data_IF_903386751405
#
_entry.id   IF_903386751405
#
_cell.length_a   1.000
_cell.length_b   1.000
_cell.length_c   1.000
_cell.angle_alpha   90.00
_cell.angle_beta   90.00
_cell.angle_gamma   90.00
#
_symmetry.space_group_name_H-M   'P 1'
#
loop_
_entity.id
_entity.type
_entity.pdbx_description
1 polymer ?
#
# COMPACT_ATOMS: atom_id res chain seq x y z
N UNK A 1 -25.48 4.48 -14.49
CA UNK A 1 -24.64 5.56 -15.13
C UNK A 1 -23.07 5.88 -14.78
N UNK A 2 -22.13 5.18 -14.51
CA UNK A 2 -21.10 5.41 -14.05
C UNK A 2 -20.32 6.30 -15.05
N UNK A 3 -19.73 7.65 -14.76
CA UNK A 3 -19.16 8.55 -14.98
C UNK A 3 -17.14 7.41 -15.25
N UNK A 4 -16.93 7.12 -16.31
CA UNK A 4 -15.33 7.19 -16.44
C UNK A 4 -14.55 8.14 -16.14
N UNK A 5 -13.72 8.22 -15.18
CA UNK A 5 -12.79 9.39 -14.92
C UNK A 5 -11.84 9.10 -16.29
N UNK A 6 -11.78 10.49 -16.49
CA UNK A 6 -10.67 11.18 -17.81
C UNK A 6 -9.58 10.04 -17.89
N UNK A 7 -8.32 9.67 -18.44
CA UNK A 7 -7.58 8.97 -18.24
C UNK A 7 -6.38 10.63 -18.51
N UNK A 8 -5.40 10.63 -17.42
CA UNK A 8 -4.53 11.67 -17.61
C UNK A 8 -3.35 10.79 -18.38
N UNK A 9 -3.38 12.12 -19.12
CA UNK A 9 -2.09 11.76 -20.70
C UNK A 9 -0.87 11.53 -19.97
N UNK A 10 -0.06 11.39 -20.31
CA UNK A 10 1.66 12.04 -20.07
C UNK A 10 2.05 13.44 -19.22
N UNK A 11 2.06 13.00 -17.94
CA UNK A 11 2.28 14.61 -16.98
C UNK A 11 3.37 15.03 -17.64
N UNK A 12 4.17 16.25 -18.53
CA UNK A 12 5.28 16.74 -18.44
C UNK A 12 5.54 17.53 -17.18
N UNK A 13 6.69 18.00 -16.77
CA UNK A 13 6.92 19.15 -15.39
C UNK A 13 7.45 19.79 -16.10
N UNK A 14 6.97 21.29 -16.14
CA UNK A 14 7.80 22.91 -16.46
C UNK A 14 9.02 22.96 -15.54
N UNK A 15 10.04 23.09 -16.36
CA UNK A 15 11.59 23.27 -15.98
C UNK A 15 10.95 24.04 -15.35
N UNK A 16 12.02 24.27 -13.53
CA UNK A 16 12.36 25.39 -12.73
C UNK A 16 13.77 25.60 -12.80
N UNK A 17 13.94 26.89 -12.98
CA UNK A 17 15.47 26.92 -13.09
C UNK A 17 16.33 26.19 -11.33
N UNK A 18 15.84 25.90 -10.47
CA UNK A 18 15.55 25.51 -8.93
C UNK A 18 16.20 24.04 -9.15
N UNK A 19 15.94 23.42 -10.42
CA UNK A 19 15.36 21.99 -10.13
C UNK A 19 16.81 20.99 -11.22
N UNK A 20 16.99 20.21 -10.65
CA UNK A 20 18.38 19.89 -11.64
C UNK A 20 17.82 18.89 -12.59
N UNK A 21 18.37 18.79 -14.00
CA UNK A 21 17.79 17.95 -14.78
C UNK A 21 17.30 16.68 -14.29
N UNK A 22 18.47 16.00 -13.79
CA UNK A 22 17.96 14.77 -13.30
C UNK A 22 16.91 14.64 -12.13
N UNK A 23 16.91 15.72 -11.34
CA UNK A 23 15.34 16.29 -10.38
C UNK A 23 14.26 15.84 -11.60
N UNK A 24 14.18 16.98 -12.36
CA UNK A 24 13.57 16.87 -13.36
C UNK A 24 12.60 15.26 -13.54
N UNK A 25 13.93 14.52 -14.49
CA UNK A 25 13.81 13.64 -15.03
C UNK A 25 12.95 12.84 -14.10
N UNK A 26 13.66 12.28 -12.84
CA UNK A 26 13.33 11.59 -11.58
C UNK A 26 11.30 12.30 -11.60
N UNK A 27 11.22 13.03 -11.26
CA UNK A 27 9.64 13.26 -10.72
C UNK A 27 8.87 13.26 -12.98
N UNK A 28 9.22 13.29 -13.60
CA UNK A 28 8.59 12.82 -14.83
C UNK A 28 8.24 11.52 -14.90
N UNK A 29 9.32 10.63 -14.93
CA UNK A 29 9.33 9.33 -14.10
C UNK A 29 8.45 8.56 -13.50
N UNK A 30 8.13 9.26 -12.59
CA UNK A 30 7.44 8.92 -11.12
C UNK A 30 5.96 8.91 -11.37
N UNK A 31 5.55 10.39 -12.24
CA UNK A 31 4.43 10.99 -12.38
C UNK A 31 3.97 9.80 -13.24
N UNK A 32 4.48 9.44 -14.45
CA UNK A 32 4.29 8.80 -15.70
C UNK A 32 4.17 7.04 -15.28
N UNK A 33 4.78 6.78 -14.28
CA UNK A 33 5.13 5.61 -13.99
C UNK A 33 3.59 4.87 -14.28
N UNK A 34 3.74 3.46 -15.26
CA UNK A 34 2.94 2.70 -15.88
C UNK A 34 2.21 2.06 -14.33
N UNK A 35 2.71 1.60 -13.74
CA UNK A 35 2.14 0.57 -12.55
C UNK A 35 0.99 1.41 -11.46
N UNK A 36 1.22 2.89 -11.62
CA UNK A 36 0.54 3.15 -10.83
C UNK A 36 -1.16 3.56 -11.60
N UNK A 37 -1.09 3.77 -12.72
CA UNK A 37 -2.08 3.42 -13.52
C UNK A 37 -2.81 1.80 -13.66
N UNK A 38 -1.85 0.76 -13.66
CA UNK A 38 -2.30 -0.18 -13.84
C UNK A 38 -3.08 -0.37 -11.98
N UNK A 39 -2.51 -0.09 -10.99
CA UNK A 39 -2.77 -0.35 -9.92
C UNK A 39 -3.93 0.27 -9.98
N UNK A 40 -4.54 1.97 -10.02
CA UNK A 40 -5.66 2.38 -10.20
C UNK A 40 -7.15 1.40 -11.25
N UNK A 41 -6.47 0.97 -12.04
CA UNK A 41 -7.29 -0.17 -13.04
C UNK A 41 -7.82 -1.26 -12.56
N UNK A 42 -6.92 -2.03 -11.51
CA UNK A 42 -7.31 -2.69 -11.13
C UNK A 42 -7.25 -2.82 -9.07
N UNK A 43 -7.65 -1.63 -9.02
CA UNK A 43 -8.54 -1.54 -7.59
C UNK A 43 -7.70 -1.56 -6.66
N UNK A 44 -5.97 -1.34 -6.56
CA UNK A 44 -5.19 -0.93 -5.66
C UNK A 44 -4.99 0.16 -5.51
N UNK A 45 -4.49 0.54 -3.84
CA UNK A 45 -4.00 1.88 -3.36
C UNK A 45 -2.74 2.47 -3.69
N UNK A 46 -2.33 1.33 -4.34
CA UNK A 46 -0.68 1.88 -4.69
C UNK A 46 -0.30 0.79 -5.61
N UNK A 47 1.23 1.33 -6.43
CA UNK A 47 1.90 0.12 -7.13
C UNK A 47 2.41 -0.92 -6.84
N UNK A 48 2.44 -0.33 -5.30
CA UNK A 48 3.09 -1.89 -4.25
C UNK A 48 2.14 -3.18 -3.81
N UNK A 49 1.22 -2.86 -4.37
CA UNK A 49 0.56 -4.22 -4.43
C UNK A 49 0.85 -5.47 -5.07
N UNK A 50 1.61 -5.22 -6.53
CA UNK A 50 2.42 -6.05 -7.34
C UNK A 50 3.63 -6.33 -7.09
N UNK A 51 3.98 -5.94 -6.08
CA UNK A 51 5.47 -6.09 -5.29
C UNK A 51 5.61 -7.22 -4.42
N UNK A 52 4.32 -7.30 -3.86
CA UNK A 52 3.93 -8.30 -2.81
C UNK A 52 3.12 -9.34 -3.64
N UNK A 53 2.32 -9.30 -4.56
CA UNK A 53 1.57 -10.30 -5.54
C UNK A 53 2.56 -10.67 -6.40
N UNK A 54 3.83 -10.34 -7.07
CA UNK A 54 4.85 -11.12 -7.54
C UNK A 54 5.44 -11.91 -6.31
N UNK A 55 5.89 -11.39 -5.13
CA UNK A 55 6.84 -11.87 -3.96
C UNK A 55 5.75 -13.20 -3.82
N UNK A 56 4.86 -13.22 -3.61
CA UNK A 56 3.73 -14.38 -2.74
C UNK A 56 3.66 -15.00 -4.25
N UNK A 57 3.64 -14.45 -5.13
CA UNK A 57 3.25 -15.71 -6.58
C UNK A 57 4.49 -16.75 -6.43
N UNK A 58 5.90 -16.56 -6.14
CA UNK A 58 6.59 -16.92 -6.25
C UNK A 58 7.03 -17.83 -4.90
N UNK A 59 6.88 -17.56 -3.73
CA UNK A 59 7.50 -18.55 -2.76
C UNK A 59 6.16 -18.62 -1.93
N UNK A 60 4.95 -18.20 -2.26
CA UNK A 60 4.01 -18.87 -1.27
C UNK A 60 3.74 -18.17 0.10
N UNK A 61 4.41 -16.84 0.27
CA UNK A 61 4.57 -16.27 1.44
C UNK A 61 3.55 -16.27 2.46
N UNK A 62 2.13 -15.83 1.82
CA UNK A 62 1.35 -15.79 2.75
C UNK A 62 -0.01 -16.97 2.31
N UNK A 63 -0.14 -17.72 3.69
CA UNK A 63 -0.82 -18.79 3.61
C UNK A 63 -2.83 -18.54 4.17
N UNK A 64 -3.38 -19.46 3.57
CA UNK A 64 -4.94 -19.30 4.31
C UNK A 64 -4.83 -19.89 5.72
N UNK A 65 -4.97 -18.85 6.53
CA UNK A 65 -5.30 -19.03 7.75
C UNK A 65 -4.56 -17.79 8.52
N UNK A 66 -3.44 -17.65 8.14
CA UNK A 66 -2.30 -16.86 8.79
C UNK A 66 -3.01 -15.24 8.94
N UNK A 67 -2.29 -15.08 10.43
CA UNK A 67 -2.33 -13.30 10.57
C UNK A 67 -1.08 -12.84 10.14
N UNK A 68 -1.28 -11.58 9.77
CA UNK A 68 -0.31 -10.70 8.81
C UNK A 68 -0.29 -9.17 9.48
N UNK A 69 0.56 -8.79 9.60
CA UNK A 69 0.85 -7.26 10.41
C UNK A 69 1.57 -6.55 9.27
N UNK A 70 0.97 -5.63 8.58
CA UNK A 70 1.62 -4.38 7.93
C UNK A 70 1.95 -2.98 8.55
N UNK A 71 3.72 -2.98 8.71
CA UNK A 71 4.33 -2.13 9.36
C UNK A 71 4.60 -1.10 8.44
N UNK A 72 4.15 0.70 8.04
CA UNK A 72 4.23 1.13 7.17
C UNK A 72 3.50 1.04 6.15
N UNK A 73 1.89 0.69 6.83
CA UNK A 73 0.92 0.58 5.43
C UNK A 73 0.30 1.22 4.44
N UNK A 74 0.35 2.68 5.38
CA UNK A 74 -0.32 3.70 4.44
C UNK A 74 0.53 3.53 3.10
N UNK A 75 -0.54 3.53 1.62
CA UNK A 75 -2.18 3.59 1.42
C UNK A 75 -2.58 2.02 1.92
N UNK A 76 -1.97 1.25 1.86
CA UNK A 76 -3.26 -0.16 1.86
C UNK A 76 -2.97 -0.73 0.78
N UNK A 77 -1.90 -0.59 0.05
CA UNK A 77 -1.60 -1.82 -1.23
C UNK A 77 -0.66 -3.09 -1.06
N UNK A 78 -0.13 -3.43 0.48
CA UNK A 78 -0.13 -4.86 0.67
C UNK A 78 -0.87 -5.39 1.31
N UNK A 79 -1.77 -4.37 2.25
CA UNK A 79 -2.78 -5.22 3.18
C UNK A 79 -3.99 -5.40 2.26
N UNK A 80 -4.23 -5.26 1.19
CA UNK A 80 -5.41 -5.23 0.24
C UNK A 80 -4.92 -6.71 -0.26
N UNK A 81 -3.47 -7.14 -0.59
CA UNK A 81 -3.16 -8.36 -1.12
C UNK A 81 -2.81 -8.85 -0.07
N UNK A 82 -2.78 -8.97 0.91
CA UNK A 82 -3.11 -9.74 2.18
C UNK A 82 -4.09 -10.35 2.59
N UNK A 83 -5.01 -9.54 2.53
CA UNK A 83 -7.02 -10.05 2.32
C UNK A 83 -6.98 -10.86 1.22
N UNK A 84 -6.44 -10.76 0.06
CA UNK A 84 -6.84 -11.32 -1.06
C UNK A 84 -6.42 -12.72 -1.27
N UNK A 85 -5.12 -12.85 -0.62
CA UNK A 85 -4.54 -14.11 -0.47
C UNK A 85 -5.11 -15.10 0.39
N UNK A 86 -5.95 -14.42 1.34
CA UNK A 86 -6.72 -14.88 2.65
C UNK A 86 -5.93 -14.87 3.73
N UNK A 87 -5.41 -14.13 4.19
CA UNK A 87 -4.89 -13.81 5.52
C UNK A 87 -6.09 -14.09 6.00
N UNK A 88 -6.67 -14.59 7.04
CA UNK A 88 -7.29 -14.45 8.22
C UNK A 88 -7.81 -13.37 9.11
N UNK A 89 -6.35 -12.80 9.47
CA UNK A 89 -6.28 -11.58 9.78
C UNK A 89 -5.32 -10.47 9.11
N UNK A 90 -5.66 -9.55 9.14
CA UNK A 90 -4.40 -8.35 9.16
C UNK A 90 -4.58 -7.09 9.74
N UNK A 91 -3.57 -7.05 10.29
CA UNK A 91 -3.45 -5.61 11.38
C UNK A 91 -2.73 -4.91 10.68
N UNK A 92 -2.62 -3.50 10.56
CA UNK A 92 -1.69 -2.70 9.50
C UNK A 92 -1.48 -1.32 10.81
N UNK A 93 -0.20 -0.66 10.94
CA UNK A 93 -0.46 0.92 11.59
C UNK A 93 0.64 1.38 10.46
N UNK A 94 0.19 3.04 10.49
CA UNK A 94 1.20 3.73 10.03
C UNK A 94 1.40 5.04 10.49
N UNK A 95 1.84 5.87 10.69
CA UNK A 95 1.76 7.69 11.06
C UNK A 95 0.98 8.23 10.45
N UNK A 96 0.79 7.87 9.05
CA UNK A 96 -0.20 8.13 8.13
C UNK A 96 -1.83 7.95 7.70
N UNK A 97 -2.54 8.52 7.91
CA UNK A 97 -4.10 7.84 7.33
C UNK A 97 -4.06 7.45 6.36
N UNK A 98 -5.12 6.15 6.60
CA UNK A 98 -5.48 5.41 5.37
C UNK A 98 -7.07 5.40 5.38
N UNK A 99 -7.28 5.15 4.60
CA UNK A 99 -9.08 5.12 4.05
C UNK A 99 -8.99 3.42 4.31
N UNK A 100 -10.19 3.10 5.03
CA UNK A 100 -10.61 2.07 5.65
C UNK A 100 -11.10 0.51 4.66
N UNK A 101 -10.11 -0.26 4.84
CA UNK A 101 -9.97 -1.64 3.73
C UNK A 101 -10.80 -2.44 5.09
N UNK A 102 -11.87 -3.55 3.87
CA UNK A 102 -12.75 -4.47 5.02
C UNK A 102 -11.52 -5.63 5.03
N UNK A 103 -11.84 -6.15 6.25
CA UNK A 103 -10.91 -7.14 6.98
C UNK A 103 -9.78 -6.28 7.60
N UNK A 104 -9.18 -5.39 7.02
CA UNK A 104 -8.12 -4.91 7.90
C UNK A 104 -8.21 -4.06 9.01
N UNK A 105 -7.93 -4.56 10.39
CA UNK A 105 -7.64 -3.65 11.62
C UNK A 105 -6.65 -2.50 11.41
N UNK A 106 -7.10 -1.15 11.03
CA UNK A 106 -5.33 -0.37 10.91
C UNK A 106 -5.64 0.47 12.22
N UNK A 107 -4.75 0.74 12.56
CA UNK A 107 -4.11 1.70 13.46
C UNK A 107 -3.17 2.58 13.36
N UNK A 108 -3.96 4.17 13.30
CA UNK A 108 -3.07 5.24 12.69
C UNK A 108 -1.64 5.95 14.26
N UNK A 109 -1.06 5.29 14.09
CA UNK A 109 -0.22 5.46 15.39
C UNK A 109 1.44 5.29 14.70
N UNK A 110 2.30 5.70 15.25
CA UNK A 110 3.67 5.37 15.42
C UNK A 110 3.87 4.63 15.43
N UNK A 111 5.05 3.14 14.85
CA UNK A 111 5.53 2.23 15.17
C UNK A 111 6.46 2.43 16.61
N UNK A 112 6.82 3.28 16.56
CA UNK A 112 7.83 3.40 17.38
C UNK A 112 7.67 4.04 18.56
N UNK A 113 6.48 4.16 19.17
CA UNK A 113 5.62 4.64 20.39
C UNK A 113 5.99 3.48 21.19
N UNK A 114 5.91 3.72 22.56
CA UNK A 114 6.32 3.01 23.69
C UNK A 114 5.02 2.16 23.26
N UNK A 115 3.90 2.33 23.08
CA UNK A 115 2.43 1.43 23.43
C UNK A 115 2.20 1.08 21.97
N UNK A 116 3.24 0.99 21.11
CA UNK A 116 2.99 0.40 19.63
C UNK A 116 2.73 -0.66 20.16
N UNK A 117 4.07 -1.71 20.89
CA UNK A 117 4.05 -3.18 20.57
C UNK A 117 2.75 -3.47 21.31
N UNK A 118 2.50 -3.39 22.72
CA UNK A 118 1.46 -3.85 23.09
C UNK A 118 -0.12 -3.65 22.66
N UNK A 119 -0.40 -1.92 22.05
CA UNK A 119 -1.42 -2.34 21.27
C UNK A 119 -1.65 -3.31 19.48
N UNK A 120 -0.19 -3.43 19.51
CA UNK A 120 -0.08 -4.31 18.11
C UNK A 120 -0.22 -5.89 18.43
N UNK A 121 0.03 -6.23 19.55
CA UNK A 121 0.09 -7.88 20.45
C UNK A 121 -1.15 -7.72 20.80
N UNK A 122 -2.32 -6.79 21.03
CA UNK A 122 -3.67 -6.86 21.61
C UNK A 122 -4.65 -7.10 20.69
N UNK A 123 -4.14 -6.29 19.26
CA UNK A 123 -4.81 -6.24 17.87
C UNK A 123 -4.40 -7.71 17.04
N UNK A 124 -3.57 -8.00 17.53
CA UNK A 124 -3.26 -9.63 16.21
C UNK A 124 -3.63 -10.64 17.34
N UNK A 125 -3.84 -10.14 18.30
CA UNK A 125 -4.60 -11.54 19.80
C UNK A 125 -3.94 -12.88 19.75
N UNK A 126 -3.69 -13.65 21.10
CA UNK A 126 -3.21 -14.34 21.02
C UNK A 126 -3.52 -15.75 20.02
N UNK A 127 -2.16 -16.26 19.61
CA UNK A 127 -2.58 -17.26 18.97
C UNK A 127 -3.43 -19.01 19.55
N UNK A 128 -4.47 -19.27 18.84
CA UNK A 128 -5.21 -20.03 18.76
C UNK A 128 -4.53 -21.37 18.72
#
# INVERSE_FOLDING_TARGET
MTKKKPSRGVVRIKKRASRSVSSNRWLERHLNDPYVREAEKHGYRSRAAFKLTEIDDKVKLIKPGMTVLDLGAAPGGWSQVAVERGAKKVVAIDLLPMAEIPDVHFMQMDFMDDDAPEALVAAIGSGA
#
